data_IF_632730527081
#
_entry.id   IF_632730527081
#
_cell.length_a   1.000
_cell.length_b   1.000
_cell.length_c   1.000
_cell.angle_alpha   90.00
_cell.angle_beta   90.00
_cell.angle_gamma   90.00
#
_symmetry.space_group_name_H-M   'P 1'
#
loop_
_entity.id
_entity.type
_entity.pdbx_description
1 polymer ?
#
# COMPACT_ATOMS: atom_id res chain seq x y z
N UNK A 1 -20.03 -18.79 11.70
CA UNK A 1 -19.22 -18.74 10.44
C UNK A 1 -18.23 -19.49 10.68
N UNK A 2 -16.97 -20.45 10.09
CA UNK A 2 -15.98 -20.72 10.19
C UNK A 2 -14.74 -19.44 9.41
N UNK A 3 -13.58 -19.85 10.71
CA UNK A 3 -12.80 -18.69 10.01
C UNK A 3 -12.06 -18.64 8.98
N UNK A 4 -12.17 -19.53 8.43
CA UNK A 4 -11.41 -20.19 6.94
C UNK A 4 -12.51 -18.67 5.98
N UNK A 5 -13.69 -19.07 6.21
CA UNK A 5 -14.52 -18.51 4.95
C UNK A 5 -14.77 -17.39 5.53
N UNK A 6 -14.16 -16.63 6.50
CA UNK A 6 -14.49 -14.88 6.74
C UNK A 6 -13.02 -14.36 5.73
N UNK A 7 -11.76 -15.11 5.91
CA UNK A 7 -10.48 -14.61 5.19
C UNK A 7 -10.58 -14.77 3.62
N UNK A 8 -11.55 -16.04 3.16
CA UNK A 8 -11.51 -15.84 1.71
C UNK A 8 -12.54 -14.60 1.36
N UNK A 9 -13.39 -14.37 1.74
CA UNK A 9 -14.28 -13.02 1.77
C UNK A 9 -13.66 -11.87 1.98
N UNK A 10 -13.15 -11.63 2.57
CA UNK A 10 -12.29 -10.08 3.32
C UNK A 10 -11.38 -9.77 1.80
N UNK A 11 -11.24 -8.40 1.77
CA UNK A 11 -9.98 -7.88 0.69
C UNK A 11 -8.85 -7.58 1.18
N UNK A 12 -8.00 -8.05 0.76
CA UNK A 12 -6.12 -8.50 0.89
C UNK A 12 -6.07 -6.77 0.51
N UNK A 13 -5.08 -6.37 1.84
CA UNK A 13 -4.28 -5.27 1.67
C UNK A 13 -2.65 -5.47 1.62
N UNK A 14 -1.89 -5.20 1.11
CA UNK A 14 -0.72 -5.60 0.90
C UNK A 14 0.14 -4.39 1.43
N UNK A 15 0.91 -4.26 2.41
CA UNK A 15 1.90 -3.20 3.52
C UNK A 15 3.17 -3.76 3.48
N UNK A 16 4.06 -2.75 2.37
CA UNK A 16 5.43 -2.37 2.27
C UNK A 16 5.99 -1.57 3.13
N UNK A 17 6.48 -2.23 4.72
CA UNK A 17 7.09 -1.65 5.47
C UNK A 17 7.91 -2.73 6.41
N UNK A 18 8.87 -1.87 6.55
CA UNK A 18 9.87 -2.43 7.64
C UNK A 18 9.68 -1.86 8.64
N UNK A 19 9.29 -0.88 9.09
CA UNK A 19 9.48 -0.06 9.99
C UNK A 19 8.37 -0.22 11.19
N UNK A 20 8.75 -1.07 12.46
CA UNK A 20 7.47 -1.70 13.29
C UNK A 20 7.26 -0.86 13.79
N UNK A 21 7.37 0.04 14.53
CA UNK A 21 6.50 1.64 14.82
C UNK A 21 5.43 2.10 13.88
N UNK A 22 5.57 1.68 12.96
CA UNK A 22 4.21 2.44 12.07
C UNK A 22 3.79 1.11 11.26
N UNK A 23 4.16 0.00 11.09
CA UNK A 23 3.56 -1.42 10.42
C UNK A 23 2.76 -1.82 11.38
N UNK A 24 3.06 -1.98 12.55
CA UNK A 24 1.67 -2.44 13.91
C UNK A 24 0.85 -1.61 13.90
N UNK A 25 0.79 -0.53 14.36
CA UNK A 25 -0.59 0.10 14.15
C UNK A 25 -1.42 0.53 12.88
N UNK A 26 -0.58 0.06 11.89
CA UNK A 26 -1.35 0.46 10.36
C UNK A 26 -2.15 -0.83 10.14
N UNK A 27 -1.21 -1.87 10.53
CA UNK A 27 -1.78 -3.59 10.44
C UNK A 27 -2.82 -3.46 10.90
N UNK A 28 -3.45 -2.48 12.43
CA UNK A 28 -4.71 -3.02 13.59
C UNK A 28 -5.45 -2.33 12.43
N UNK A 29 -5.10 -1.33 12.18
CA UNK A 29 -6.15 -0.57 11.65
C UNK A 29 -6.75 -1.07 10.36
N UNK A 30 -5.72 -1.74 9.34
CA UNK A 30 -6.68 -2.65 8.12
C UNK A 30 -7.42 -3.47 8.74
N UNK A 31 -6.65 -4.44 9.72
CA UNK A 31 -7.79 -5.44 9.73
C UNK A 31 -8.90 -4.78 10.71
N UNK A 32 -8.80 -3.71 11.56
CA UNK A 32 -10.27 -3.39 12.04
C UNK A 32 -11.28 -3.29 10.90
N UNK A 33 -10.63 -3.05 9.88
CA UNK A 33 -11.52 -2.13 8.63
C UNK A 33 -12.19 -3.64 7.89
N UNK A 34 -11.55 -4.48 7.94
CA UNK A 34 -11.66 -6.16 7.70
C UNK A 34 -11.11 -6.85 6.32
N UNK A 35 -9.89 -5.85 6.13
CA UNK A 35 -8.53 -6.23 5.48
C UNK A 35 -8.08 -7.41 5.59
N UNK A 36 -7.81 -8.59 5.01
CA UNK A 36 -6.98 -9.66 5.22
C UNK A 36 -5.06 -8.94 4.80
N UNK A 37 -4.51 -9.06 5.36
CA UNK A 37 -2.97 -8.34 5.72
C UNK A 37 -2.26 -9.59 4.96
N UNK A 38 -1.10 -9.01 4.34
CA UNK A 38 0.10 -9.32 3.98
C UNK A 38 1.42 -8.50 4.01
N UNK A 39 2.38 -8.75 4.70
CA UNK A 39 3.76 -7.64 4.67
C UNK A 39 4.52 -8.11 3.90
N UNK A 40 5.19 -7.26 3.34
CA UNK A 40 6.92 -7.90 2.94
C UNK A 40 7.39 -6.12 3.30
N UNK A 41 8.64 -6.79 3.19
CA UNK A 41 9.68 -5.45 4.20
C UNK A 41 10.50 -4.99 2.95
N UNK A 42 10.87 -5.99 1.70
CA UNK A 42 11.64 -5.38 0.81
C UNK A 42 10.94 -4.89 -0.93
N UNK A 43 11.27 -3.90 -1.42
CA UNK A 43 10.60 -3.37 -2.16
C UNK A 43 10.76 -4.45 -3.52
N UNK A 44 11.71 -5.28 -3.70
CA UNK A 44 11.84 -5.93 -4.52
C UNK A 44 11.17 -6.94 -4.86
N UNK A 45 10.42 -7.52 -4.25
CA UNK A 45 9.38 -8.38 -4.31
C UNK A 45 8.01 -7.88 -4.17
N UNK A 46 7.91 -6.71 -4.46
CA UNK A 46 6.96 -5.80 -4.48
C UNK A 46 5.84 -6.53 -6.07
N UNK A 47 6.41 -6.76 -7.13
CA UNK A 47 5.59 -6.93 -7.97
C UNK A 47 5.05 -7.93 -8.32
N UNK A 48 5.98 -8.90 -7.87
CA UNK A 48 5.77 -10.30 -7.71
C UNK A 48 4.98 -10.82 -6.92
N UNK A 49 4.43 -10.14 -5.79
CA UNK A 49 3.66 -10.74 -4.80
C UNK A 49 2.29 -9.92 -4.78
N UNK A 50 2.47 -9.17 -5.55
CA UNK A 50 1.06 -8.40 -5.93
C UNK A 50 0.57 -9.45 -7.31
N UNK A 51 1.07 -9.65 -8.10
CA UNK A 51 0.73 -10.31 -9.49
C UNK A 51 0.32 -11.30 -8.59
N UNK A 52 0.99 -12.58 -7.74
CA UNK A 52 0.40 -13.93 -7.45
C UNK A 52 -0.72 -13.65 -6.28
N UNK A 53 -0.71 -12.57 -5.21
CA UNK A 53 -1.31 -12.66 -4.51
C UNK A 53 -3.04 -11.40 -4.98
N UNK A 54 -2.45 -10.77 -6.04
CA UNK A 54 -3.88 -9.74 -6.13
C UNK A 54 -4.36 -8.93 -5.12
N UNK A 55 -3.71 -8.19 -4.40
CA UNK A 55 -4.29 -7.36 -3.39
C UNK A 55 -5.42 -6.08 -3.97
N UNK A 56 -5.91 -5.94 -2.97
CA UNK A 56 -6.93 -4.56 -3.56
C UNK A 56 -6.48 -2.93 -3.65
N UNK A 57 -5.49 -3.47 -2.67
CA UNK A 57 -4.74 -1.65 -2.64
C UNK A 57 -3.51 -2.50 -2.11
N UNK A 58 -2.37 -1.61 -1.97
CA UNK A 58 -1.08 -1.53 -1.65
C UNK A 58 -0.47 0.11 -0.85
N UNK A 59 0.02 -0.63 0.55
CA UNK A 59 -0.16 0.74 0.83
C UNK A 59 1.87 0.30 1.12
N UNK A 60 2.48 1.59 0.68
CA UNK A 60 3.71 1.66 0.85
C UNK A 60 4.76 2.20 1.44
N UNK A 61 5.84 2.14 2.12
CA UNK A 61 6.73 3.29 3.07
C UNK A 61 7.34 3.57 2.46
N UNK A 62 7.61 4.69 1.78
CA UNK A 62 8.64 5.73 1.55
C UNK A 62 10.09 6.04 1.61
N UNK A 63 9.73 5.71 3.46
CA UNK A 63 10.61 6.53 4.65
C UNK A 63 11.83 5.77 3.88
N UNK A 64 12.09 5.00 4.36
CA UNK A 64 13.61 4.20 4.59
C UNK A 64 14.29 3.93 2.76
N UNK A 65 13.68 4.56 1.38
CA UNK A 65 14.52 4.52 0.35
C UNK A 65 13.45 4.55 -0.70
N UNK A 66 13.13 5.76 -1.18
CA UNK A 66 12.31 6.00 -2.35
C UNK A 66 12.62 5.53 -3.68
N UNK A 67 13.87 5.92 -4.07
CA UNK A 67 13.87 5.17 -5.38
C UNK A 67 13.90 3.80 -5.65
N UNK A 68 13.85 2.92 -4.41
CA UNK A 68 13.99 1.56 -4.76
C UNK A 68 12.48 1.01 -4.39
N UNK A 69 11.56 2.05 -3.42
CA UNK A 69 9.85 2.08 -4.07
C UNK A 69 9.67 2.39 -5.43
N UNK A 70 9.96 3.13 -5.87
CA UNK A 70 9.85 3.70 -6.93
C UNK A 70 9.69 3.02 -8.13
N UNK A 71 11.44 2.31 -8.01
CA UNK A 71 11.35 1.26 -9.10
C UNK A 71 10.40 -0.18 -8.86
N UNK A 72 10.19 -0.59 -7.80
CA UNK A 72 9.28 -1.34 -7.92
C UNK A 72 7.56 -0.89 -8.05
N UNK A 73 7.40 0.32 -7.81
CA UNK A 73 5.80 0.81 -8.72
C UNK A 73 6.24 0.93 -9.69
N UNK A 74 7.17 1.30 -10.54
CA UNK A 74 7.35 1.18 -12.40
C UNK A 74 7.25 -0.43 -11.90
N UNK A 75 7.64 -1.37 -12.34
CA UNK A 75 7.48 -2.59 -12.25
C UNK A 75 6.07 -3.40 -12.21
N UNK A 76 5.42 -2.93 -11.09
CA UNK A 76 4.17 -2.87 -11.13
C UNK A 76 3.02 -2.20 -12.03
N UNK A 77 3.80 -0.91 -12.68
CA UNK A 77 2.37 -0.40 -13.49
C UNK A 77 3.02 -1.09 -14.89
N UNK A 78 4.29 -1.93 -15.20
CA UNK A 78 4.23 -2.24 -16.49
C UNK A 78 3.71 -3.63 -16.74
N UNK A 79 3.27 -4.19 -15.76
CA UNK A 79 2.65 -5.61 -15.77
C UNK A 79 0.95 -5.44 -15.90
N UNK A 80 0.47 -6.09 -17.17
CA UNK A 80 -1.25 -5.85 -17.31
C UNK A 80 -1.97 -6.03 -15.81
N UNK A 81 -1.67 -7.14 -15.58
CA UNK A 81 -2.23 -7.90 -13.91
C UNK A 81 -2.68 -7.16 -12.99
N UNK A 82 -1.20 -6.33 -12.86
CA UNK A 82 -0.83 -5.04 -11.58
C UNK A 82 -1.60 -3.63 -11.50
N UNK A 83 -1.10 -3.48 -12.74
CA UNK A 83 -1.40 -2.25 -13.34
C UNK A 83 -1.95 -1.14 -12.56
N UNK A 84 -3.54 -1.42 -12.27
CA UNK A 84 -4.37 -1.00 -11.44
C UNK A 84 -4.90 -1.47 -10.78
N UNK A 85 -3.67 -1.87 -9.77
CA UNK A 85 -3.88 -1.44 -8.56
C UNK A 85 -4.01 -0.55 -7.78
N UNK A 86 -4.74 0.24 -7.06
CA UNK A 86 -3.94 1.18 -6.71
C UNK A 86 -2.86 1.60 -5.07
N UNK A 87 -1.89 2.16 -4.95
CA UNK A 87 -1.05 2.74 -4.69
C UNK A 87 -1.04 3.70 -3.31
N UNK A 88 -0.81 3.35 -1.90
CA UNK A 88 -0.54 4.89 -1.45
C UNK A 88 0.44 4.68 -0.36
N UNK A 89 1.14 5.66 -1.23
CA UNK A 89 2.62 5.73 -0.09
C UNK A 89 2.30 6.96 1.09
N UNK A 90 3.49 6.13 1.87
CA UNK A 90 3.22 7.03 2.95
C UNK A 90 4.53 7.39 3.94
N UNK A 91 5.20 8.11 4.18
CA UNK A 91 5.99 8.67 4.92
C UNK A 91 5.57 9.60 6.20
N UNK A 92 7.03 9.93 7.06
CA UNK A 92 7.31 10.92 8.05
C UNK A 92 6.31 12.43 7.81
N UNK A 93 6.70 12.96 7.02
CA UNK A 93 6.56 13.91 6.20
C UNK A 93 6.56 14.24 4.52
N UNK A 94 5.97 14.62 3.79
CA UNK A 94 5.96 14.39 2.79
C UNK A 94 5.93 15.75 2.34
N UNK A 95 6.63 16.24 1.18
CA UNK A 95 6.93 17.28 0.49
C UNK A 95 5.85 17.28 -0.68
N UNK A 96 5.78 18.68 -1.67
CA UNK A 96 5.18 18.46 -2.96
C UNK A 96 5.87 18.02 -3.72
N UNK A 97 7.00 18.32 -3.72
CA UNK A 97 8.18 17.33 -4.90
C UNK A 97 7.96 16.00 -4.71
N UNK A 98 8.23 15.35 -3.81
CA UNK A 98 7.95 13.59 -3.30
C UNK A 98 6.49 13.16 -3.24
N UNK A 99 5.87 14.35 -2.93
CA UNK A 99 4.28 13.71 -3.97
C UNK A 99 4.33 13.57 -5.68
N UNK A 100 4.36 14.81 -5.55
CA UNK A 100 4.40 14.96 -7.34
C UNK A 100 5.69 13.66 -7.86
N UNK A 101 6.54 13.26 -7.28
CA UNK A 101 7.56 12.47 -8.15
C UNK A 101 7.19 11.32 -7.91
N UNK A 102 6.36 10.55 -6.82
CA UNK A 102 5.70 9.45 -6.26
C UNK A 102 4.63 9.47 -7.34
N UNK A 103 3.42 9.80 -7.40
CA UNK A 103 2.83 9.75 -8.07
C UNK A 103 2.56 9.87 -9.87
N UNK A 104 4.23 10.71 -10.56
CA UNK A 104 4.68 10.62 -11.67
C UNK A 104 5.23 9.14 -11.96
N UNK A 105 5.81 8.18 -10.64
CA UNK A 105 6.16 6.97 -11.05
C UNK A 105 5.13 5.85 -10.94
N UNK A 106 3.84 6.09 -10.29
CA UNK A 106 3.00 5.23 -10.21
C UNK A 106 2.18 5.10 -9.05
N UNK A 107 2.27 5.52 -7.93
CA UNK A 107 1.58 5.75 -6.71
C UNK A 107 0.41 6.78 -6.99
N UNK A 108 -0.76 6.20 -6.54
CA UNK A 108 -2.14 6.78 -6.78
C UNK A 108 -1.74 7.76 -5.66
N UNK A 109 -1.82 8.18 -4.55
CA UNK A 109 -1.52 9.23 -3.80
C UNK A 109 -0.50 8.85 -2.32
N UNK A 110 0.09 9.93 -2.12
CA UNK A 110 1.32 9.98 -0.87
C UNK A 110 0.56 10.99 0.12
N UNK A 111 0.75 10.27 1.34
CA UNK A 111 0.43 10.96 2.30
C UNK A 111 1.65 10.98 3.62
N UNK A 112 1.40 11.39 4.70
CA UNK A 112 2.44 11.69 5.76
C UNK A 112 1.90 10.74 6.98
N UNK A 113 2.57 9.95 7.77
CA UNK A 113 2.27 9.02 8.95
C UNK A 113 1.04 9.32 9.57
N UNK A 114 1.04 10.81 10.05
CA UNK A 114 -0.24 11.08 10.82
C UNK A 114 -1.69 10.76 9.94
N UNK A 115 -1.47 11.25 8.57
CA UNK A 115 -2.81 11.26 8.35
C UNK A 115 -3.25 9.64 7.53
N UNK A 116 -2.26 8.78 7.77
CA UNK A 116 -2.81 7.46 6.78
C UNK A 116 -2.83 6.49 8.24
N UNK A 117 -2.63 7.13 9.38
CA UNK A 117 -3.03 6.47 10.46
C UNK A 117 -4.51 7.34 10.84
N UNK A 118 -4.55 8.51 10.64
CA UNK A 118 -6.18 9.11 11.48
C UNK A 118 -6.64 9.18 10.50
N UNK A 119 -6.76 8.76 9.34
CA UNK A 119 -7.82 9.26 7.18
C UNK A 119 -7.64 7.67 6.79
N UNK A 120 -7.44 6.73 7.71
CA UNK A 120 -7.02 5.59 6.66
C UNK A 120 -8.41 5.08 5.99
N UNK A 121 -9.55 5.23 6.58
CA UNK A 121 -11.27 4.99 5.74
C UNK A 121 -11.32 5.75 4.88
N UNK A 122 -10.97 6.93 4.96
CA UNK A 122 -10.90 8.11 3.81
C UNK A 122 -10.07 7.61 3.03
N UNK A 123 -8.67 7.53 2.68
CA UNK A 123 -7.58 7.50 1.87
C UNK A 123 -8.28 6.19 1.58
N UNK A 124 -8.38 5.46 1.61
CA UNK A 124 -9.14 3.70 1.26
C UNK A 124 -9.95 4.02 0.26
N UNK A 125 -10.64 4.72 0.34
CA UNK A 125 -11.93 5.04 -0.08
C UNK A 125 -11.89 5.66 -1.78
N UNK A 126 -11.30 6.74 -1.18
CA UNK A 126 -10.31 7.85 -2.39
C UNK A 126 -9.42 7.01 -3.56
N UNK A 127 -8.61 6.05 -2.67
CA UNK A 127 -7.53 5.45 -4.01
C UNK A 127 -8.66 4.04 -4.72
N UNK A 128 -9.38 3.92 -4.40
CA UNK A 128 -10.41 2.75 -4.76
C UNK A 128 -11.14 3.40 -5.79
N UNK A 129 -11.48 4.71 -5.48
CA UNK A 129 -12.51 5.43 -6.61
C UNK A 129 -11.59 5.74 -7.98
N UNK A 130 -10.36 5.90 -7.44
CA UNK A 130 -9.64 6.25 -8.91
C UNK A 130 -9.74 5.61 -9.93
N UNK A 131 -9.55 4.17 -9.56
CA UNK A 131 -9.82 3.43 -10.72
C UNK A 131 -10.41 3.55 -11.54
#
# INVERSE_FOLDING_TARGET
>A
MPSYLRGVNEPLALLLCERGLIATPLAQRLEDLRYRLLTIGKPAGLAATAATEKPMVILADIEGGLETVLAALTELRAQPTTAHIPVIGFAREVDDATQATAVARGATMVVNEAAILSHLPQLLGRALEIQ
#
